data_IF_408673398861
#
_entry.id   IF_408673398861
#
_cell.length_a   1.000
_cell.length_b   1.000
_cell.length_c   1.000
_cell.angle_alpha   90.00
_cell.angle_beta   90.00
_cell.angle_gamma   90.00
#
_symmetry.space_group_name_H-M   'P 1'
#
loop_
_entity.id
_entity.type
_entity.pdbx_description
1 polymer ?
#
# COMPACT_ATOMS: atom_id res chain seq x y z
N UNK A 1 0.25 21.32 -15.99
CA UNK A 1 0.66 22.06 -14.38
C UNK A 1 -0.68 22.00 -13.76
N UNK A 2 -0.23 21.82 -12.75
CA UNK A 2 -1.47 22.21 -11.17
C UNK A 2 -1.08 23.15 -9.98
N UNK A 3 -1.52 24.48 -10.14
CA UNK A 3 -1.10 25.36 -9.40
C UNK A 3 -1.28 24.91 -7.28
N UNK A 4 -0.71 25.40 -6.70
CA UNK A 4 -0.86 25.11 -5.18
C UNK A 4 -0.27 26.12 -4.50
N UNK A 5 -0.94 26.85 -3.95
CA UNK A 5 -0.94 28.05 -2.99
C UNK A 5 -0.10 27.82 -1.85
N UNK A 6 1.33 28.40 -1.88
CA UNK A 6 2.31 28.51 -0.92
C UNK A 6 1.87 29.78 0.06
N UNK A 7 2.28 29.66 1.25
CA UNK A 7 2.81 31.41 1.86
C UNK A 7 4.10 32.08 1.71
N UNK A 8 3.82 33.21 1.15
CA UNK A 8 4.81 33.83 0.47
C UNK A 8 6.10 34.14 1.75
N UNK A 9 6.09 33.78 3.03
CA UNK A 9 7.18 33.94 3.56
C UNK A 9 8.20 31.99 3.47
N UNK A 10 7.40 30.97 3.12
CA UNK A 10 8.13 29.76 2.73
C UNK A 10 9.05 30.03 1.43
N UNK A 11 8.02 30.74 0.15
CA UNK A 11 8.57 30.82 -1.04
C UNK A 11 9.70 31.93 -1.25
N UNK A 12 10.00 32.76 -0.24
CA UNK A 12 10.87 33.52 -0.15
C UNK A 12 11.79 33.05 1.00
N UNK A 13 11.68 32.31 1.47
CA UNK A 13 13.22 31.38 2.01
C UNK A 13 13.62 29.87 0.98
N UNK A 14 12.31 29.68 0.32
CA UNK A 14 13.08 28.67 -0.85
C UNK A 14 13.66 29.56 -1.76
N UNK A 15 13.40 30.24 -2.12
CA UNK A 15 13.95 31.33 -2.95
C UNK A 15 16.20 31.87 -2.24
N UNK A 16 15.72 32.06 -1.50
CA UNK A 16 17.21 31.75 -1.19
C UNK A 16 18.15 30.42 -0.88
N UNK A 17 17.52 29.67 -0.96
CA UNK A 17 17.92 27.99 -1.34
C UNK A 17 18.14 27.49 -2.91
N UNK A 18 17.91 28.75 -4.21
CA UNK A 18 17.61 28.65 -5.14
C UNK A 18 16.32 28.52 -5.70
N UNK A 19 16.15 27.46 -7.06
CA UNK A 19 14.97 27.74 -7.43
C UNK A 19 13.79 26.75 -6.45
N UNK A 20 12.62 28.03 -6.34
CA UNK A 20 11.67 27.71 -5.37
C UNK A 20 10.74 26.07 -6.15
N UNK A 21 10.58 25.88 -7.47
CA UNK A 21 10.15 24.78 -8.14
C UNK A 21 10.97 23.97 -7.77
N UNK A 22 12.50 23.90 -8.20
CA UNK A 22 12.85 22.79 -8.15
C UNK A 22 13.33 22.21 -6.28
N UNK A 23 13.00 22.93 -5.58
CA UNK A 23 12.80 22.57 -3.78
C UNK A 23 11.58 21.88 -3.63
N UNK A 24 10.67 22.35 -4.38
CA UNK A 24 9.42 22.13 -3.95
C UNK A 24 9.21 20.61 -4.75
N UNK A 25 9.91 20.24 -6.05
CA UNK A 25 9.44 19.28 -6.68
C UNK A 25 10.70 17.89 -6.10
N UNK A 26 11.29 18.37 -5.05
CA UNK A 26 12.37 17.44 -4.14
C UNK A 26 11.65 17.09 -2.78
N UNK A 27 10.83 18.19 -2.14
CA UNK A 27 10.35 17.82 -1.47
C UNK A 27 9.02 17.08 -1.48
N UNK A 28 8.14 17.18 -2.26
CA UNK A 28 7.51 16.15 -2.69
C UNK A 28 7.88 15.61 -3.36
N UNK A 29 9.31 15.46 -3.85
CA UNK A 29 9.34 13.89 -4.52
C UNK A 29 9.64 12.73 -2.52
N UNK A 30 10.17 13.64 -2.00
CA UNK A 30 10.83 12.90 -0.55
C UNK A 30 9.43 12.18 0.33
N UNK A 31 8.62 13.53 -0.01
CA UNK A 31 6.94 13.38 0.84
C UNK A 31 6.58 11.99 0.15
N UNK A 32 6.45 11.42 -1.13
CA UNK A 32 5.92 10.79 -1.62
C UNK A 32 6.29 9.60 -1.59
N UNK A 33 7.79 9.11 -1.62
CA UNK A 33 8.87 8.31 -1.46
C UNK A 33 8.09 7.96 0.02
N UNK A 34 7.86 9.09 1.10
CA UNK A 34 7.83 8.15 2.56
C UNK A 34 6.30 7.85 2.68
N UNK A 35 5.53 8.43 2.35
CA UNK A 35 4.22 7.83 2.09
C UNK A 35 3.62 7.19 1.27
N UNK A 36 4.13 6.44 0.61
CA UNK A 36 3.85 5.37 -0.47
C UNK A 36 4.74 4.36 0.37
N UNK A 37 5.85 4.19 0.92
CA UNK A 37 6.48 3.42 2.28
C UNK A 37 6.05 2.92 3.38
N UNK A 38 5.27 4.31 4.41
CA UNK A 38 4.75 3.91 5.06
C UNK A 38 3.35 2.91 4.54
N UNK A 39 2.77 3.34 3.01
CA UNK A 39 1.45 2.29 3.05
C UNK A 39 1.89 1.06 2.74
N UNK A 40 2.48 1.13 1.92
CA UNK A 40 3.61 -0.78 1.28
C UNK A 40 3.21 -1.42 3.12
N UNK A 41 4.17 -0.50 3.74
CA UNK A 41 4.21 -1.44 5.06
C UNK A 41 3.00 -1.36 6.06
N UNK A 42 1.88 -0.13 6.00
CA UNK A 42 0.91 -1.24 6.41
C UNK A 42 0.40 -2.04 5.96
N UNK A 43 0.07 -2.34 4.86
CA UNK A 43 -0.25 -3.19 3.78
C UNK A 43 0.28 -4.76 3.99
N UNK A 44 1.39 -5.06 3.91
CA UNK A 44 2.26 -5.47 4.61
C UNK A 44 1.89 -6.39 5.47
N UNK A 45 1.61 -5.56 7.00
CA UNK A 45 1.33 -5.64 8.01
C UNK A 45 -0.16 -6.62 8.03
N UNK A 46 -1.08 -5.85 6.80
CA UNK A 46 -2.34 -6.82 7.25
C UNK A 46 -2.42 -7.64 6.68
N UNK A 47 -1.55 -7.91 5.75
CA UNK A 47 -0.90 -9.38 4.51
C UNK A 47 -0.36 -10.25 6.07
N UNK A 48 0.50 -9.96 6.68
CA UNK A 48 1.09 -10.49 7.56
C UNK A 48 0.11 -11.44 8.29
N UNK A 49 -0.80 -10.54 8.73
CA UNK A 49 -1.89 -10.81 9.95
C UNK A 49 -3.10 -11.78 9.25
N UNK A 50 -3.62 -11.67 7.97
CA UNK A 50 -4.53 -12.41 7.60
C UNK A 50 -3.25 -13.97 6.87
N UNK A 51 -2.32 -14.50 6.95
CA UNK A 51 -1.39 -15.30 6.63
C UNK A 51 -0.95 -15.80 8.41
N UNK A 52 -1.38 -15.28 9.14
CA UNK A 52 -1.09 -16.20 10.41
C UNK A 52 -2.23 -16.42 10.99
N UNK A 53 -3.64 -15.99 10.67
CA UNK A 53 -4.63 -16.07 11.23
C UNK A 53 -5.33 -17.24 9.85
N UNK A 54 -4.46 -17.58 8.25
CA UNK A 54 -5.09 -18.54 7.90
C UNK A 54 -3.92 -19.75 7.38
N UNK A 55 -2.46 -19.87 8.29
CA UNK A 55 -1.97 -20.08 8.49
C UNK A 55 -1.14 -20.69 6.72
N UNK A 56 -1.69 -19.78 5.75
CA UNK A 56 -1.10 -19.65 4.62
C UNK A 56 -0.75 -18.45 4.01
N UNK A 57 -0.10 -18.47 2.76
CA UNK A 57 -0.11 -17.05 1.68
C UNK A 57 -1.74 -16.61 1.24
N UNK A 58 -1.62 -15.69 -0.03
CA UNK A 58 -2.72 -15.11 -0.21
C UNK A 58 -2.86 -16.43 -1.80
N UNK A 59 -2.07 -16.12 -2.36
CA UNK A 59 -2.17 -17.24 -3.32
C UNK A 59 -2.74 -18.97 -3.13
N UNK A 60 -2.49 -19.11 -2.40
CA UNK A 60 -2.78 -20.47 -1.61
C UNK A 60 -4.47 -20.54 -1.52
N UNK A 61 -4.48 -19.89 -0.45
CA UNK A 61 -5.40 -19.17 0.30
C UNK A 61 -7.00 -19.34 -0.72
N UNK A 62 -6.34 -18.50 -1.85
CA UNK A 62 -7.73 -18.13 -2.74
C UNK A 62 -7.33 -19.15 -3.80
N UNK A 63 -6.43 -19.85 -4.04
CA UNK A 63 -6.78 -21.33 -4.82
C UNK A 63 -7.52 -22.49 -4.42
N UNK A 64 -7.34 -22.71 -2.45
CA UNK A 64 -8.13 -23.66 -1.89
C UNK A 64 -9.48 -23.44 -1.72
N UNK A 65 -9.91 -22.02 -1.89
CA UNK A 65 -10.92 -21.61 -1.33
C UNK A 65 -12.07 -22.14 -2.97
N UNK A 66 -11.31 -22.02 -3.90
CA UNK A 66 -11.86 -21.62 -5.54
C UNK A 66 -12.20 -23.55 -5.87
N UNK A 67 -11.14 -24.44 -5.48
CA UNK A 67 -10.75 -25.64 -5.71
C UNK A 67 -11.62 -27.10 -4.74
N UNK A 68 -11.50 -26.39 -3.10
CA UNK A 68 -11.83 -27.04 -2.11
C UNK A 68 -13.02 -27.06 -1.25
N UNK A 69 -14.28 -27.73 -1.60
CA UNK A 69 -15.22 -27.05 -0.39
C UNK A 69 -15.41 -27.71 0.74
N UNK A 70 -14.28 -28.48 0.88
CA UNK A 70 -14.34 -29.31 2.30
C UNK A 70 -13.51 -27.97 2.90
N UNK A 71 -12.54 -27.70 2.70
CA UNK A 71 -11.84 -26.43 3.04
C UNK A 71 -12.58 -25.16 3.50
N UNK A 72 -13.52 -25.13 2.70
CA UNK A 72 -14.62 -23.94 2.19
C UNK A 72 -14.93 -24.10 3.56
N UNK A 73 -15.81 -25.35 4.36
CA UNK A 73 -16.57 -25.38 5.27
C UNK A 73 -15.98 -25.33 6.36
N UNK A 74 -14.55 -25.91 6.57
CA UNK A 74 -13.36 -26.04 7.48
C UNK A 74 -13.11 -24.56 7.97
N UNK A 75 -12.88 -23.41 6.80
CA UNK A 75 -12.85 -21.99 7.25
C UNK A 75 -13.75 -21.24 7.87
N UNK A 76 -14.53 -21.69 7.03
CA UNK A 76 -16.53 -21.29 7.70
C UNK A 76 -16.78 -21.41 9.45
N UNK A 77 -16.51 -22.73 9.50
CA UNK A 77 -17.26 -23.76 10.72
C UNK A 77 -15.92 -23.23 12.18
N UNK A 78 -14.45 -23.19 11.69
CA UNK A 78 -13.44 -23.52 13.02
C UNK A 78 -12.87 -22.24 12.50
N UNK A 79 -12.61 -21.34 11.85
CA UNK A 79 -11.27 -19.88 11.57
C UNK A 79 -12.43 -18.90 11.20
N UNK A 80 -13.20 -18.42 11.08
CA UNK A 80 -13.76 -17.22 10.69
C UNK A 80 -15.51 -17.43 10.01
N UNK A 81 -16.07 -17.42 10.13
CA UNK A 81 -17.75 -17.63 9.42
C UNK A 81 -17.80 -16.04 8.23
N UNK A 82 -16.98 -14.71 8.68
CA UNK A 82 -16.91 -13.82 7.65
C UNK A 82 -15.45 -14.11 6.83
N UNK A 83 -15.30 -15.03 6.32
CA UNK A 83 -14.36 -15.31 5.62
C UNK A 83 -13.65 -14.59 3.95
N UNK A 84 -15.22 -14.12 3.73
CA UNK A 84 -15.25 -13.87 2.53
C UNK A 84 -14.99 -12.04 2.86
N UNK A 85 -15.08 -12.06 3.71
CA UNK A 85 -14.80 -10.27 3.92
C UNK A 85 -13.12 -9.76 4.05
N UNK A 86 -12.74 -10.79 4.78
CA UNK A 86 -11.23 -11.01 5.11
C UNK A 86 -10.60 -11.25 3.87
N UNK A 87 -11.06 -12.28 3.04
CA UNK A 87 -10.48 -12.08 2.04
C UNK A 87 -10.58 -11.11 0.63
N UNK A 88 -11.68 -9.87 0.79
CA UNK A 88 -11.50 -9.11 -0.17
C UNK A 88 -11.04 -8.13 0.58
N UNK A 89 -10.28 -7.98 1.71
CA UNK A 89 -9.38 -6.68 2.31
C UNK A 89 -7.96 -7.33 2.37
N UNK A 90 -7.85 -8.78 2.58
CA UNK A 90 -6.51 -9.27 1.72
C UNK A 90 -6.59 -9.00 0.55
N UNK A 91 -7.06 -9.62 -0.71
CA UNK A 91 -7.06 -8.95 -1.85
C UNK A 91 -6.64 -7.47 -2.41
N UNK A 92 -7.19 -6.56 -1.34
CA UNK A 92 -6.95 -5.26 -1.66
C UNK A 92 -5.56 -5.27 -0.78
N UNK A 93 -4.71 -5.91 0.03
CA UNK A 93 -3.84 -5.61 0.33
C UNK A 93 -2.71 -6.40 -0.46
N UNK A 94 -2.74 -7.18 -0.89
CA UNK A 94 -2.03 -7.99 -1.97
C UNK A 94 -1.74 -7.42 -3.14
N UNK A 95 -2.71 -6.86 -4.23
CA UNK A 95 -2.95 -6.16 -5.14
C UNK A 95 -1.81 -4.74 -5.04
N UNK A 96 -2.25 -3.64 -3.81
CA UNK A 96 -1.99 -2.74 -3.36
C UNK A 96 -0.31 -2.51 -3.05
N UNK A 97 0.21 -4.03 -2.80
CA UNK A 97 2.01 -3.82 -2.21
C UNK A 97 2.18 -3.66 -3.50
N UNK A 98 1.83 -4.67 -4.67
CA UNK A 98 2.20 -4.39 -6.00
C UNK A 98 2.28 -3.14 -6.79
N UNK A 99 1.13 -2.51 -6.77
CA UNK A 99 0.64 -1.12 -7.09
C UNK A 99 1.27 -0.30 -6.50
N UNK A 100 1.78 -0.25 -5.43
CA UNK A 100 2.10 1.10 -4.55
C UNK A 100 4.03 0.69 -4.45
N UNK A 101 4.57 -0.39 -4.90
CA UNK A 101 6.27 -0.93 -4.99
C UNK A 101 6.21 -0.74 -6.29
N UNK A 102 5.70 -0.91 -7.56
CA UNK A 102 6.02 -0.25 -8.98
C UNK A 102 5.77 1.47 -8.74
N UNK A 103 4.82 1.88 -8.03
CA UNK A 103 4.49 3.61 -8.03
C UNK A 103 5.97 4.18 -7.28
N UNK A 104 6.55 3.37 -6.59
CA UNK A 104 7.53 3.75 -6.05
C UNK A 104 8.71 3.67 -6.76
N UNK A 105 8.92 2.02 -7.38
CA UNK A 105 9.91 2.28 -8.24
C UNK A 105 10.13 3.06 -9.61
N UNK A 106 8.89 3.73 -10.32
CA UNK A 106 8.95 5.09 -11.01
C UNK A 106 9.49 5.85 -10.81
N UNK A 107 9.23 6.30 -9.27
CA UNK A 107 9.47 7.41 -8.51
C UNK A 107 11.13 7.87 -7.96
N UNK A 108 11.84 6.64 -8.15
CA UNK A 108 13.20 6.05 -7.81
C UNK A 108 13.76 6.27 -9.56
N UNK A 109 13.32 5.35 -10.17
CA UNK A 109 13.86 5.68 -11.32
C UNK A 109 13.74 6.67 -12.45
N UNK A 110 13.10 7.76 -12.02
CA UNK A 110 13.39 8.77 -12.44
C UNK A 110 14.14 10.17 -12.15
#
# INVERSE_FOLDING_TARGET
MLTVSIKNEHAEMLAAFGSPQKSIDLALQRYLIEQITAKVAELRQKEANYQTKYGMDYPTFTQRISEDEHFITEVESNVNKMWEIDLADWEFCYKGIDDWTHKLQTILLT
#
